data_IF_809310329788
#
_entry.id   IF_809310329788
#
_cell.length_a   1.000
_cell.length_b   1.000
_cell.length_c   1.000
_cell.angle_alpha   90.00
_cell.angle_beta   90.00
_cell.angle_gamma   90.00
#
_symmetry.space_group_name_H-M   'P 1'
#
loop_
_entity.id
_entity.type
_entity.pdbx_description
1 polymer ?
#
# COMPACT_ATOMS: atom_id res chain seq x y z
N UNK A 1 -15.25 -17.59 -22.86
CA UNK A 1 -14.59 -16.81 -23.22
C UNK A 1 -13.18 -17.10 -22.64
N UNK A 2 -12.11 -17.32 -23.38
CA UNK A 2 -10.72 -17.84 -23.11
C UNK A 2 -10.72 -16.29 -23.10
N UNK A 3 -10.19 -15.82 -21.69
CA UNK A 3 -9.31 -14.49 -21.13
C UNK A 3 -7.91 -14.28 -21.66
N UNK A 4 -7.62 -13.51 -22.39
CA UNK A 4 -6.22 -13.05 -22.53
C UNK A 4 -5.49 -12.51 -21.66
N UNK A 5 -4.66 -13.20 -21.11
CA UNK A 5 -3.43 -12.13 -19.91
C UNK A 5 -2.44 -12.45 -20.60
N UNK A 6 -1.95 -10.69 -20.08
CA UNK A 6 -0.48 -10.87 -20.79
C UNK A 6 0.08 -10.22 -19.03
N UNK A 7 -0.63 -10.63 -18.63
CA UNK A 7 -0.17 -9.79 -16.52
C UNK A 7 0.92 -10.61 -16.40
N UNK A 8 1.21 -11.31 -16.93
CA UNK A 8 2.99 -12.21 -16.12
C UNK A 8 3.32 -12.42 -17.81
N UNK A 9 3.11 -11.60 -18.56
CA UNK A 9 4.36 -12.33 -19.98
C UNK A 9 3.07 -13.44 -20.78
N UNK A 10 3.99 -14.18 -21.85
CA UNK A 10 3.32 -14.77 -22.58
C UNK A 10 2.71 -16.34 -22.16
N UNK A 11 1.57 -16.58 -21.98
CA UNK A 11 0.69 -17.93 -21.62
C UNK A 11 2.16 -19.16 -22.23
N UNK A 12 2.33 -20.17 -21.37
CA UNK A 12 3.02 -21.18 -21.32
C UNK A 12 4.26 -21.43 -21.21
N UNK A 13 4.69 -19.91 -21.53
CA UNK A 13 6.33 -19.77 -21.51
C UNK A 13 6.42 -18.89 -19.92
N UNK A 14 5.82 -18.06 -19.48
CA UNK A 14 5.94 -16.99 -18.62
C UNK A 14 4.78 -18.13 -17.28
N UNK A 15 3.81 -18.08 -17.92
CA UNK A 15 2.36 -18.36 -16.63
C UNK A 15 1.60 -19.15 -17.61
N UNK A 16 0.73 -20.00 -16.75
CA UNK A 16 -0.26 -21.60 -16.78
C UNK A 16 -1.53 -20.94 -16.41
N UNK A 17 -2.60 -21.10 -16.92
CA UNK A 17 -4.07 -21.16 -16.11
C UNK A 17 -3.96 -22.60 -15.83
N UNK A 18 -4.84 -22.07 -14.57
CA UNK A 18 -5.34 -23.07 -13.36
C UNK A 18 -6.27 -23.64 -13.87
N UNK A 19 -7.01 -24.51 -12.93
CA UNK A 19 -8.18 -25.19 -13.28
C UNK A 19 -9.51 -24.25 -13.49
N UNK A 20 -9.45 -22.82 -13.25
CA UNK A 20 -10.78 -21.96 -12.64
C UNK A 20 -10.11 -21.02 -14.14
N UNK A 21 -9.06 -20.84 -14.54
CA UNK A 21 -8.75 -20.01 -15.92
C UNK A 21 -7.99 -18.57 -15.04
N UNK A 22 -7.17 -19.23 -14.39
CA UNK A 22 -6.67 -17.86 -13.37
C UNK A 22 -4.95 -17.83 -14.21
N UNK A 23 -4.34 -16.87 -14.68
CA UNK A 23 -3.18 -16.50 -14.88
C UNK A 23 -1.91 -17.04 -13.51
N UNK A 24 -1.41 -18.40 -13.28
CA UNK A 24 -0.33 -18.40 -12.66
C UNK A 24 0.96 -18.49 -13.20
N UNK A 25 1.47 -17.59 -12.34
CA UNK A 25 2.96 -17.32 -13.21
C UNK A 25 3.92 -18.88 -12.51
N UNK A 26 5.04 -19.13 -13.63
CA UNK A 26 5.80 -19.94 -13.11
C UNK A 26 7.01 -19.51 -12.49
N UNK A 27 7.84 -18.62 -12.64
CA UNK A 27 8.60 -17.96 -11.94
C UNK A 27 9.01 -16.41 -11.63
N UNK A 28 8.39 -16.06 -10.66
CA UNK A 28 7.98 -14.94 -10.05
C UNK A 28 9.33 -13.87 -10.38
N UNK A 29 10.44 -14.75 -9.98
CA UNK A 29 11.88 -13.67 -9.66
C UNK A 29 12.33 -13.39 -10.74
N UNK A 30 11.93 -14.25 -12.26
CA UNK A 30 12.27 -13.96 -13.79
C UNK A 30 11.37 -12.36 -13.72
N UNK A 31 9.77 -12.74 -13.15
CA UNK A 31 9.31 -12.23 -13.96
C UNK A 31 9.29 -10.88 -13.44
N UNK A 32 9.81 -10.60 -12.43
CA UNK A 32 9.75 -9.42 -11.74
C UNK A 32 10.98 -8.32 -12.12
N UNK A 33 11.74 -9.03 -12.72
CA UNK A 33 13.06 -8.63 -13.48
C UNK A 33 12.70 -7.83 -14.87
N UNK A 34 11.89 -8.73 -15.37
CA UNK A 34 11.48 -8.40 -16.91
C UNK A 34 10.03 -8.15 -17.37
N UNK A 35 9.81 -9.21 -16.87
CA UNK A 35 8.11 -9.12 -17.30
C UNK A 35 6.92 -8.79 -16.77
N UNK A 36 7.09 -8.26 -15.72
CA UNK A 36 6.05 -7.62 -14.70
C UNK A 36 6.17 -6.10 -15.05
N UNK A 37 7.01 -5.47 -15.68
CA UNK A 37 7.09 -4.10 -16.22
C UNK A 37 6.04 -4.03 -17.14
N UNK A 38 5.71 -4.80 -18.09
CA UNK A 38 4.81 -4.06 -18.88
C UNK A 38 3.42 -4.62 -18.76
N UNK A 39 2.92 -5.02 -17.45
CA UNK A 39 1.72 -5.50 -17.17
C UNK A 39 1.16 -3.35 -17.02
N UNK A 40 1.77 -2.59 -16.29
CA UNK A 40 1.37 -1.06 -16.46
C UNK A 40 1.05 -0.53 -18.04
N UNK A 41 2.12 -0.50 -18.59
CA UNK A 41 2.07 -0.47 -19.80
C UNK A 41 0.90 -0.58 -20.65
N UNK A 42 0.61 -1.71 -20.27
CA UNK A 42 -0.81 -2.72 -20.75
C UNK A 42 -2.01 -1.65 -20.45
N UNK A 43 -2.25 -1.51 -19.09
CA UNK A 43 -2.94 -0.89 -18.05
C UNK A 43 -3.80 0.56 -19.42
N UNK A 44 -2.82 1.23 -20.18
CA UNK A 44 -2.72 2.08 -21.17
C UNK A 44 -3.30 1.74 -22.05
N UNK A 45 -3.53 0.85 -22.67
CA UNK A 45 -4.17 0.37 -24.08
C UNK A 45 -4.89 -0.62 -23.87
N UNK A 46 -5.11 -1.36 -23.07
CA UNK A 46 -5.96 -2.82 -23.08
C UNK A 46 -6.18 -3.52 -21.61
N UNK A 47 -7.36 -2.67 -20.86
CA UNK A 47 -7.89 -2.51 -19.45
C UNK A 47 -7.75 -4.33 -19.26
N UNK A 48 -6.46 -3.76 -18.33
CA UNK A 48 -5.56 -4.96 -17.84
C UNK A 48 -6.62 -6.05 -17.50
N UNK A 49 -6.42 -7.35 -17.98
CA UNK A 49 -7.69 -8.40 -17.52
C UNK A 49 -8.43 -8.54 -16.19
N UNK A 50 -9.30 -7.86 -16.10
CA UNK A 50 -9.72 -7.64 -14.63
C UNK A 50 -9.94 -9.20 -14.17
N UNK A 51 -9.62 -9.73 -13.02
CA UNK A 51 -10.02 -11.30 -12.40
C UNK A 51 -11.43 -11.06 -12.44
N UNK A 52 -11.89 -12.48 -12.42
CA UNK A 52 -13.84 -12.44 -12.69
C UNK A 52 -14.02 -12.47 -11.11
N UNK A 53 -13.08 -12.62 -10.33
CA UNK A 53 -13.65 -12.51 -8.92
C UNK A 53 -12.68 -11.98 -7.98
N UNK A 54 -12.73 -11.57 -6.86
CA UNK A 54 -11.78 -11.36 -5.57
C UNK A 54 -10.79 -12.40 -5.17
N UNK A 55 -11.39 -13.42 -5.59
CA UNK A 55 -10.71 -14.75 -4.94
C UNK A 55 -9.61 -15.07 -6.40
N UNK A 56 -10.01 -14.89 -7.58
CA UNK A 56 -8.85 -15.47 -8.70
C UNK A 56 -7.57 -13.70 -8.41
N UNK A 57 -7.99 -12.74 -8.22
CA UNK A 57 -7.03 -11.43 -8.38
C UNK A 57 -6.33 -11.73 -7.23
N UNK A 58 -6.70 -12.05 -5.54
CA UNK A 58 -6.07 -12.65 -4.50
C UNK A 58 -5.24 -14.16 -4.47
N UNK A 59 -5.86 -14.70 -5.11
CA UNK A 59 -4.82 -16.18 -5.81
C UNK A 59 -3.89 -15.86 -6.24
N UNK A 60 -4.29 -14.72 -8.08
CA UNK A 60 -2.76 -14.38 -8.74
C UNK A 60 -1.71 -13.38 -7.98
N UNK A 61 -2.13 -12.65 -7.17
CA UNK A 61 -1.39 -11.69 -7.10
C UNK A 61 -0.84 -12.81 -5.48
N UNK A 62 -0.90 -13.31 -4.88
CA UNK A 62 -0.06 -14.25 -3.81
C UNK A 62 0.66 -14.90 -4.51
N UNK A 63 0.15 -15.73 -5.95
CA UNK A 63 1.29 -16.59 -6.72
C UNK A 63 2.90 -15.36 -6.84
N UNK A 64 2.69 -14.67 -6.63
CA UNK A 64 4.39 -13.24 -7.22
C UNK A 64 4.84 -13.86 -5.70
N UNK A 65 4.30 -13.61 -4.61
CA UNK A 65 4.89 -14.37 -3.83
C UNK A 65 5.06 -15.62 -2.74
N UNK A 66 5.02 -16.66 -3.43
CA UNK A 66 5.29 -18.24 -3.25
C UNK A 66 5.72 -18.40 -1.34
N UNK A 67 6.72 -17.96 -0.76
CA UNK A 67 7.14 -17.87 0.93
C UNK A 67 5.80 -16.97 1.31
N UNK A 68 4.98 -16.12 1.08
CA UNK A 68 4.16 -15.87 1.47
C UNK A 68 2.56 -15.38 1.40
N UNK A 69 2.45 -16.63 0.45
CA UNK A 69 0.94 -16.91 0.10
C UNK A 69 0.24 -15.92 0.77
N UNK A 70 -0.21 -17.32 1.86
CA UNK A 70 -1.29 -17.42 3.00
C UNK A 70 -0.89 -15.75 3.59
N UNK A 71 -0.31 -15.27 3.67
CA UNK A 71 0.06 -13.89 4.09
C UNK A 71 -0.77 -13.01 3.37
N UNK A 72 -0.58 -13.11 1.94
CA UNK A 72 -1.05 -12.15 0.84
C UNK A 72 -2.45 -12.10 0.93
N UNK A 73 -3.17 -13.63 0.98
CA UNK A 73 -4.23 -13.62 0.61
C UNK A 73 -4.79 -13.43 1.93
N UNK A 74 -4.91 -13.46 3.05
CA UNK A 74 -5.14 -13.00 4.31
C UNK A 74 -5.39 -11.50 4.60
N UNK A 75 -4.17 -10.87 3.96
CA UNK A 75 -4.11 -9.59 3.97
C UNK A 75 -4.65 -8.78 3.38
N UNK A 76 -5.20 -8.95 1.90
CA UNK A 76 -6.71 -8.98 1.01
C UNK A 76 -7.75 -9.29 1.77
N UNK A 77 -7.94 -10.04 2.79
CA UNK A 77 -9.62 -10.66 3.22
C UNK A 77 -9.45 -9.43 4.47
N UNK A 78 -8.21 -9.18 4.90
CA UNK A 78 -8.64 -8.55 6.46
C UNK A 78 -9.13 -6.74 5.72
N UNK A 79 -8.01 -6.11 4.82
CA UNK A 79 -8.55 -5.23 4.47
C UNK A 79 -10.21 -4.90 3.98
N UNK A 80 -10.59 -6.04 3.77
CA UNK A 80 -12.07 -5.81 3.23
C UNK A 80 -13.32 -5.84 4.63
N UNK A 81 -12.45 -6.24 5.94
CA UNK A 81 -13.10 -6.48 7.05
C UNK A 81 -13.14 -5.38 8.04
N UNK A 82 -13.92 -5.22 8.69
CA UNK A 82 -14.55 -4.33 10.16
C UNK A 82 -14.99 -3.05 9.27
N UNK A 83 -14.37 -1.99 10.06
CA UNK A 83 -14.51 -0.72 9.78
C UNK A 83 -13.41 0.23 8.90
N UNK A 84 -14.01 -0.09 7.44
CA UNK A 84 -12.89 0.57 6.22
C UNK A 84 -12.71 1.90 6.51
N UNK A 85 -11.85 2.38 7.32
CA UNK A 85 -11.05 3.61 7.04
C UNK A 85 -10.47 3.92 5.87
N UNK A 86 -10.98 4.94 4.94
CA UNK A 86 -10.57 5.07 3.55
C UNK A 86 -9.50 6.10 3.71
N UNK A 87 -8.33 5.82 2.72
CA UNK A 87 -7.66 7.02 3.15
C UNK A 87 -7.98 8.60 2.59
N UNK A 88 -8.39 9.52 3.02
CA UNK A 88 -8.62 10.78 1.82
C UNK A 88 -7.64 11.36 1.57
N UNK A 89 -8.09 11.64 0.64
CA UNK A 89 -7.10 12.64 0.05
C UNK A 89 -7.22 13.68 0.05
N UNK A 90 -7.92 14.60 1.09
CA UNK A 90 -7.80 15.58 1.90
C UNK A 90 -6.65 15.92 2.35
N UNK A 91 -5.82 17.05 1.59
CA UNK A 91 -4.26 17.57 2.21
C UNK A 91 -4.55 18.78 3.21
N UNK A 92 -4.59 19.50 4.29
CA UNK A 92 -5.00 20.46 4.49
C UNK A 92 -4.24 21.58 4.08
N UNK A 93 -4.58 22.99 4.04
CA UNK A 93 -3.97 24.08 3.83
C UNK A 93 -2.51 24.05 4.75
N UNK A 94 -3.21 23.70 6.29
CA UNK A 94 -2.07 24.15 7.13
C UNK A 94 -0.68 23.33 7.25
N UNK A 95 -1.54 21.61 6.62
CA UNK A 95 -0.27 20.74 6.48
C UNK A 95 0.60 21.42 5.60
N UNK A 96 -0.19 21.66 4.22
CA UNK A 96 0.81 22.77 2.61
C UNK A 96 1.76 23.14 3.48
N UNK A 97 1.45 24.02 4.59
CA UNK A 97 2.20 25.04 5.01
C UNK A 97 3.52 24.73 5.75
N UNK A 98 3.32 24.01 6.99
CA UNK A 98 4.02 23.07 7.71
C UNK A 98 4.57 22.07 7.70
N UNK A 99 4.06 21.47 6.60
CA UNK A 99 4.32 19.83 6.16
C UNK A 99 6.10 19.87 6.20
N UNK A 100 6.69 20.44 5.75
CA UNK A 100 8.22 20.08 5.09
C UNK A 100 8.96 20.53 6.70
N UNK A 101 8.53 21.17 7.26
CA UNK A 101 9.47 21.65 8.76
C UNK A 101 8.87 20.23 9.44
N UNK A 102 7.72 19.52 9.50
CA UNK A 102 7.05 18.47 10.20
C UNK A 102 7.83 17.28 9.73
N UNK A 103 8.09 17.45 8.02
CA UNK A 103 8.71 15.85 7.71
C UNK A 103 9.99 16.06 7.96
N UNK A 104 10.92 16.99 7.91
CA UNK A 104 12.09 17.19 8.43
C UNK A 104 12.35 16.64 10.07
N UNK A 105 11.68 16.85 10.86
CA UNK A 105 11.82 16.49 11.73
C UNK A 105 11.23 15.22 12.67
N UNK A 106 10.67 14.52 11.32
CA UNK A 106 10.22 13.40 11.82
C UNK A 106 11.20 12.46 11.11
N UNK A 107 11.82 13.19 9.82
CA UNK A 107 13.14 11.73 9.82
C UNK A 107 14.07 12.22 10.58
N UNK A 108 14.36 12.82 11.28
CA UNK A 108 15.58 13.12 12.22
C UNK A 108 14.94 12.28 13.34
N UNK A 109 13.97 12.33 13.83
CA UNK A 109 13.87 11.41 15.34
C UNK A 109 13.34 9.97 14.93
N UNK A 110 12.96 9.55 13.82
CA UNK A 110 12.76 8.72 12.93
C UNK A 110 13.78 7.63 13.48
N UNK A 111 15.11 8.30 12.76
CA UNK A 111 16.40 7.83 13.00
C UNK A 111 17.02 7.08 14.13
N UNK A 112 16.83 8.65 15.34
CA UNK A 112 16.98 8.32 16.53
C UNK A 112 16.35 6.99 17.23
N UNK A 113 14.71 6.86 16.83
CA UNK A 113 13.98 6.09 17.56
C UNK A 113 14.45 4.52 17.03
N UNK A 114 15.01 4.52 15.89
CA UNK A 114 15.32 3.08 15.30
C UNK A 114 16.13 2.56 15.73
N UNK A 115 17.46 3.22 16.07
CA UNK A 115 18.72 3.61 17.17
C UNK A 115 18.71 3.62 17.91
N UNK A 116 17.89 3.88 19.14
CA UNK A 116 17.97 4.14 20.32
C UNK A 116 17.91 2.84 21.22
N UNK A 117 18.63 2.68 22.16
CA UNK A 117 18.14 1.32 22.98
C UNK A 117 16.81 1.46 23.39
N UNK A 118 16.32 -0.04 23.51
CA UNK A 118 14.87 0.14 23.99
C UNK A 118 14.04 1.36 24.97
N UNK A 119 14.94 1.57 26.17
CA UNK A 119 15.02 2.02 27.53
C UNK A 119 14.77 3.57 26.89
N UNK A 120 15.17 4.15 25.70
CA UNK A 120 15.36 5.49 25.57
C UNK A 120 14.60 5.75 24.76
N UNK A 121 13.84 4.87 23.78
CA UNK A 121 12.71 5.20 22.65
C UNK A 121 11.64 6.06 23.13
N UNK A 122 11.13 5.33 24.23
CA UNK A 122 9.89 6.67 24.79
C UNK A 122 10.20 7.40 24.66
N UNK A 123 11.29 8.09 25.33
CA UNK A 123 11.42 9.76 26.06
C UNK A 123 12.17 10.63 24.46
N UNK A 124 12.89 9.68 23.56
CA UNK A 124 12.97 10.21 22.42
C UNK A 124 11.77 10.35 21.14
N UNK A 125 10.74 9.75 21.21
CA UNK A 125 9.64 9.70 20.63
C UNK A 125 8.54 11.05 21.14
N UNK A 126 8.26 10.92 22.64
CA UNK A 126 8.04 12.24 23.20
C UNK A 126 8.20 13.50 23.72
N UNK A 127 9.90 13.78 22.97
CA UNK A 127 10.75 15.16 22.68
C UNK A 127 10.20 15.13 21.24
N UNK A 128 10.36 14.24 20.45
CA UNK A 128 10.02 14.14 18.74
C UNK A 128 8.22 14.85 19.06
N UNK A 129 7.47 14.74 19.51
CA UNK A 129 5.87 14.97 19.82
C UNK A 129 6.22 16.30 19.83
N UNK A 130 6.90 16.44 21.00
CA UNK A 130 7.33 18.28 21.49
C UNK A 130 7.49 19.29 20.62
N UNK A 131 8.77 19.09 19.90
CA UNK A 131 8.78 19.97 18.76
C UNK A 131 7.88 19.73 17.70
N UNK A 132 7.26 18.60 17.71
CA UNK A 132 6.24 18.65 16.03
C UNK A 132 5.20 19.30 16.49
N UNK A 133 4.68 19.62 17.78
CA UNK A 133 3.83 20.61 18.40
C UNK A 133 3.80 22.02 17.98
N UNK A 134 5.31 22.29 18.51
CA UNK A 134 5.76 23.87 18.54
C UNK A 134 6.15 23.91 16.45
N UNK A 135 5.80 23.40 15.99
CA UNK A 135 5.88 23.29 14.94
C UNK A 135 4.54 23.30 13.54
N UNK A 136 3.44 23.14 15.03
CA UNK A 136 2.32 23.71 14.04
C UNK A 136 1.70 21.93 13.86
N UNK A 137 1.16 20.97 14.94
CA UNK A 137 0.74 19.22 14.65
C UNK A 137 -0.24 19.31 14.79
N UNK A 138 -0.68 20.16 15.93
CA UNK A 138 -1.32 19.96 17.14
C UNK A 138 -2.91 21.33 15.86
N UNK A 139 -2.65 21.94 15.58
CA UNK A 139 -3.14 22.71 14.29
C UNK A 139 -3.84 21.88 13.06
N UNK A 140 -2.82 21.02 12.50
CA UNK A 140 -2.73 20.08 11.14
C UNK A 140 -3.79 18.93 11.95
N UNK A 141 -3.73 18.28 12.90
CA UNK A 141 -3.99 17.39 13.54
C UNK A 141 -5.73 17.73 14.10
N UNK A 142 -6.05 18.88 14.45
CA UNK A 142 -7.60 19.61 14.56
C UNK A 142 -7.98 19.64 13.29
N UNK A 143 -7.62 20.51 12.01
CA UNK A 143 -7.67 20.57 10.43
C UNK A 143 -8.51 19.60 10.27
N UNK A 144 -7.84 18.41 10.34
CA UNK A 144 -7.96 17.15 9.78
C UNK A 144 -9.22 16.38 10.22
N UNK A 145 -9.13 16.20 11.84
CA UNK A 145 -9.94 16.06 12.45
C UNK A 145 -11.57 16.77 11.95
N UNK A 146 -11.36 18.10 11.72
CA UNK A 146 -12.60 18.40 11.62
C UNK A 146 -13.14 18.27 9.91
N UNK A 147 -11.72 17.56 9.54
CA UNK A 147 -12.46 17.38 8.23
C UNK A 147 -13.52 16.28 8.02
N UNK A 148 -12.28 15.42 8.78
CA UNK A 148 -12.70 13.95 8.52
C UNK A 148 -14.54 13.28 9.50
N UNK A 149 -14.20 14.61 10.49
CA UNK A 149 -16.09 14.50 11.00
C UNK A 149 -16.88 15.37 10.37
N UNK A 150 -16.58 16.53 9.09
CA UNK A 150 -17.74 16.68 8.43
C UNK A 150 -17.94 15.66 7.28
N UNK A 151 -16.99 14.84 6.88
CA UNK A 151 -16.88 13.60 5.63
C UNK A 151 -17.67 12.24 6.22
N UNK A 152 -17.22 11.95 7.43
CA UNK A 152 -17.03 10.85 7.65
C UNK A 152 -17.77 10.40 9.44
N UNK A 153 -18.18 11.70 9.72
CA UNK A 153 -18.71 11.83 11.22
C UNK A 153 -19.87 11.77 11.11
N UNK A 154 -21.21 10.47 11.68
CA UNK A 154 -22.23 11.14 11.75
C UNK A 154 -23.10 11.65 12.50
#
# INVERSE_FOLDING_TARGET
MRKFSFYHGFEGEHYELDEFGAPIVKDSAYNAKDKDWIRHDMFLVGNQGYFATVEDFNKVTAAENPTYYDDVVRNYENSLAGTIVNNTYFTSPLETETKDDILLLRSEYQVQCITAKPEEMDAIYDEWIAEAKKAGLDDVIAERTAYFDVVYGN
#
